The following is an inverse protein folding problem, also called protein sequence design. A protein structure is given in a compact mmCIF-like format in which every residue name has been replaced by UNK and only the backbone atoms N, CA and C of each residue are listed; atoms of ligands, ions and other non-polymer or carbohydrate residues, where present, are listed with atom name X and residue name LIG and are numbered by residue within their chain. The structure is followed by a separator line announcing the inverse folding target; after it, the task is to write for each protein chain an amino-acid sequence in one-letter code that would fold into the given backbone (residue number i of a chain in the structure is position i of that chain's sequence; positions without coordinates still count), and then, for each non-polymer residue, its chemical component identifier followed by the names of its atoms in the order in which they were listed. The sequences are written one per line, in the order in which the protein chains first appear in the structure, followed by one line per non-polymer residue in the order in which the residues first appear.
data_IF_966222254847
#
_entry.id   IF_966222254847
#
_cell.length_a   1.000
_cell.length_b   1.000
_cell.length_c   1.000
_cell.angle_alpha   90.00
_cell.angle_beta   90.00
_cell.angle_gamma   90.00
#
_symmetry.space_group_name_H-M   'P 1'
#
loop_
_entity.id
_entity.type
_entity.pdbx_description
1 polymer ?
#
# COMPACT_ATOMS: atom_id res chain seq x y z
N UNK A 1 -9.49 4.02 -23.62
CA UNK A 1 -8.16 3.94 -24.42
C UNK A 1 -7.55 2.84 -23.18
N UNK A 2 -6.44 1.89 -23.68
CA UNK A 2 -6.04 1.21 -22.94
C UNK A 2 -4.72 1.55 -22.86
N UNK A 3 -4.30 0.86 -21.35
CA UNK A 3 -2.96 1.53 -20.23
C UNK A 3 -1.98 1.59 -20.92
N UNK A 4 -1.36 1.06 -22.00
CA UNK A 4 -0.31 1.37 -23.22
C UNK A 4 -0.17 2.33 -23.94
N UNK A 5 -1.33 2.65 -24.62
CA UNK A 5 -2.04 4.10 -24.87
C UNK A 5 -1.47 4.90 -24.03
N UNK A 6 -2.14 4.72 -22.89
CA UNK A 6 -2.31 5.92 -22.03
C UNK A 6 -0.79 5.91 -21.37
N UNK A 7 0.31 5.59 -21.40
CA UNK A 7 1.60 5.24 -20.72
C UNK A 7 2.33 6.57 -21.70
N UNK A 8 2.23 6.19 -23.33
CA UNK A 8 2.42 7.26 -24.30
C UNK A 8 2.21 8.75 -24.02
N UNK A 9 1.02 8.64 -23.38
CA UNK A 9 0.46 10.16 -23.18
C UNK A 9 2.22 10.99 -21.95
N UNK A 10 2.90 9.86 -21.24
CA UNK A 10 3.79 10.83 -20.25
C UNK A 10 5.48 9.94 -21.16
N UNK A 11 5.47 10.04 -22.35
CA UNK A 11 6.57 9.78 -23.57
C UNK A 11 7.55 10.65 -23.35
N UNK A 12 8.59 10.47 -23.23
CA UNK A 12 9.82 11.78 -22.78
C UNK A 12 10.25 12.74 -24.06
N UNK A 13 9.49 12.02 -25.20
CA UNK A 13 9.62 12.64 -26.50
C UNK A 13 7.96 13.89 -26.11
N UNK A 14 7.00 13.79 -25.70
CA UNK A 14 6.06 14.84 -25.23
C UNK A 14 6.63 15.57 -24.75
N UNK A 15 7.69 15.47 -23.57
CA UNK A 15 7.74 16.29 -22.51
C UNK A 15 7.45 17.91 -23.00
N UNK A 16 7.85 18.69 -24.32
CA UNK A 16 7.50 19.75 -24.52
C UNK A 16 6.29 20.13 -25.25
N UNK A 17 5.15 19.20 -24.68
CA UNK A 17 3.85 19.71 -25.29
C UNK A 17 2.83 19.53 -23.81
N UNK A 18 3.43 19.52 -22.94
CA UNK A 18 2.92 19.29 -21.61
C UNK A 18 3.20 21.33 -21.33
N UNK A 19 1.68 22.20 -20.68
CA UNK A 19 2.24 23.36 -20.03
C UNK A 19 3.68 23.42 -19.15
N UNK A 20 4.31 24.52 -18.70
CA UNK A 20 5.97 24.89 -18.20
C UNK A 20 5.15 24.06 -16.66
N UNK A 21 4.18 24.65 -16.09
CA UNK A 21 3.28 24.22 -14.68
C UNK A 21 3.14 22.61 -14.59
N UNK A 22 3.19 21.86 -15.36
CA UNK A 22 3.25 20.57 -15.61
C UNK A 22 3.92 19.57 -16.00
N UNK A 23 5.25 20.36 -16.34
CA UNK A 23 6.17 19.02 -16.68
C UNK A 23 6.71 18.05 -15.37
N UNK A 24 6.39 18.61 -14.39
CA UNK A 24 6.77 17.78 -13.58
C UNK A 24 6.27 16.26 -13.48
N UNK A 25 4.77 16.30 -14.01
CA UNK A 25 3.75 15.01 -13.82
C UNK A 25 4.55 13.78 -14.66
N UNK A 26 4.73 14.24 -15.99
CA UNK A 26 5.44 13.10 -16.80
C UNK A 26 6.72 12.60 -16.47
N UNK A 27 7.61 13.64 -15.87
CA UNK A 27 8.47 13.02 -15.02
C UNK A 27 8.53 11.99 -13.60
N UNK A 28 7.59 12.73 -12.91
CA UNK A 28 7.24 12.12 -11.83
C UNK A 28 6.42 10.68 -12.39
N UNK A 29 5.87 9.98 -13.29
CA UNK A 29 5.13 9.29 -13.80
C UNK A 29 6.05 8.20 -14.02
N UNK A 30 7.03 8.69 -14.90
CA UNK A 30 7.66 8.08 -15.51
C UNK A 30 8.82 7.49 -14.66
N UNK A 31 8.92 8.17 -13.34
CA UNK A 31 9.76 7.98 -12.15
C UNK A 31 9.26 6.36 -11.62
N UNK A 32 7.95 6.87 -11.42
CA UNK A 32 6.97 6.00 -10.44
C UNK A 32 6.88 4.57 -11.02
N UNK A 33 6.33 4.64 -12.17
CA UNK A 33 5.74 3.34 -13.27
C UNK A 33 7.49 2.59 -13.32
N UNK A 34 8.59 3.25 -13.78
CA UNK A 34 9.71 2.48 -13.34
C UNK A 34 10.02 1.84 -12.05
N UNK A 35 9.89 2.57 -10.86
CA UNK A 35 9.82 1.91 -9.89
C UNK A 35 9.24 0.64 -9.31
N UNK A 36 7.62 0.82 -9.45
CA UNK A 36 6.64 -0.08 -9.08
C UNK A 36 7.24 -1.51 -10.00
N UNK A 37 7.31 -1.03 -11.58
CA UNK A 37 7.71 -2.06 -12.26
C UNK A 37 8.81 -3.13 -12.14
N UNK A 38 9.59 -2.84 -11.66
CA UNK A 38 10.75 -3.00 -10.92
C UNK A 38 10.54 -3.81 -9.66
N UNK A 39 10.02 -3.51 -8.59
CA UNK A 39 9.30 -4.15 -7.94
C UNK A 39 8.18 -5.23 -8.14
N UNK A 40 7.35 -5.35 -9.08
CA UNK A 40 7.04 -6.10 -9.51
C UNK A 40 8.05 -7.30 -10.76
N UNK A 41 8.84 -7.28 -11.23
CA UNK A 41 10.13 -7.99 -11.66
C UNK A 41 10.48 -8.31 -10.79
N UNK A 42 11.04 -7.62 -10.06
CA UNK A 42 11.71 -8.70 -8.18
C UNK A 42 11.08 -9.28 -7.72
N UNK A 43 9.62 -9.43 -7.53
CA UNK A 43 8.54 -10.37 -7.18
C UNK A 43 8.56 -11.29 -7.92
N UNK A 44 8.58 -11.20 -9.33
CA UNK A 44 8.60 -12.30 -10.13
C UNK A 44 9.30 -13.51 -10.24
N UNK A 45 10.72 -12.72 -10.29
CA UNK A 45 11.91 -12.89 -10.41
C UNK A 45 12.54 -13.55 -9.00
N UNK A 46 11.84 -13.67 -7.62
CA UNK A 46 12.13 -14.15 -6.23
C UNK A 46 10.87 -15.53 -6.38
N UNK A 47 9.48 -15.02 -7.05
CA UNK A 47 8.65 -15.45 -6.72
C UNK A 47 8.20 -15.85 -8.39
N UNK A 48 8.49 -17.03 -8.99
CA UNK A 48 8.00 -16.94 -10.46
C UNK A 48 6.57 -17.38 -10.59
N UNK A 49 5.53 -16.75 -11.03
CA UNK A 49 4.30 -16.91 -11.51
C UNK A 49 3.65 -16.32 -10.23
N UNK A 50 3.76 -15.62 -9.28
CA UNK A 50 3.39 -15.68 -7.81
C UNK A 50 2.25 -14.82 -7.82
N UNK A 51 2.16 -13.97 -8.93
CA UNK A 51 0.75 -12.91 -8.89
C UNK A 51 -0.53 -13.82 -9.77
N UNK A 52 -0.48 -14.60 -10.41
CA UNK A 52 -1.15 -15.43 -11.05
C UNK A 52 -1.99 -17.05 -10.03
N UNK A 53 -1.31 -17.07 -8.99
CA UNK A 53 -1.34 -17.86 -8.04
C UNK A 53 -1.90 -16.87 -7.22
N UNK A 54 -2.25 -15.72 -6.59
CA UNK A 54 -2.49 -15.08 -5.56
C UNK A 54 -3.91 -14.68 -6.11
N UNK A 55 -4.13 -14.45 -7.78
CA UNK A 55 -5.56 -14.16 -8.28
C UNK A 55 -5.98 -15.57 -8.20
N UNK A 56 -5.79 -16.45 -8.31
CA UNK A 56 -6.41 -17.71 -7.80
C UNK A 56 -6.61 -18.29 -6.75
N UNK A 57 -6.02 -18.11 -5.94
CA UNK A 57 -6.36 -17.75 -4.17
C UNK A 57 -7.16 -16.96 -3.97
N UNK A 58 -7.44 -15.74 -4.94
CA UNK A 58 -8.17 -15.04 -4.39
C UNK A 58 -9.50 -14.99 -4.84
N UNK A 59 -9.73 -15.79 -6.20
CA UNK A 59 -11.13 -16.54 -6.80
C UNK A 59 -11.68 -17.34 -5.86
N UNK A 60 -10.82 -18.03 -5.47
CA UNK A 60 -11.64 -19.30 -4.21
C UNK A 60 -11.96 -18.52 -3.03
N UNK A 61 -11.29 -17.47 -2.62
CA UNK A 61 -12.01 -17.02 -0.93
C UNK A 61 -13.01 -16.25 -1.49
N UNK A 62 -13.27 -15.76 -2.46
CA UNK A 62 -14.30 -14.29 -3.24
C UNK A 62 -15.44 -14.05 -2.33
N UNK A 63 -16.09 -15.25 -1.68
CA UNK A 63 -16.95 -14.86 -1.35
C UNK A 63 -16.87 -14.68 0.25
N UNK A 64 -16.27 -15.24 1.07
CA UNK A 64 -15.86 -15.17 2.38
C UNK A 64 -15.19 -13.61 2.99
N UNK A 65 -14.48 -13.21 1.56
CA UNK A 65 -13.46 -11.68 2.06
C UNK A 65 -14.41 -10.56 1.74
N UNK A 66 -14.31 -9.72 2.64
CA UNK A 66 -14.92 -8.48 2.34
C UNK A 66 -14.16 -7.86 1.55
N UNK A 67 -15.17 -6.93 0.19
CA UNK A 67 -15.37 -6.24 -1.00
C UNK A 67 -13.64 -5.54 -1.21
N UNK A 68 -13.64 -5.02 0.19
CA UNK A 68 -12.51 -3.56 -0.02
C UNK A 68 -11.26 -4.47 0.46
N UNK A 69 -11.03 -5.90 1.07
CA UNK A 69 -9.85 -7.01 1.55
C UNK A 69 -9.37 -7.59 -0.19
N UNK A 70 -8.20 -6.85 -0.72
CA UNK A 70 -8.13 -8.13 -1.50
C UNK A 70 -7.11 -9.37 -1.23
N UNK A 71 -6.43 -9.88 -0.56
CA UNK A 71 -6.22 -11.02 0.01
C UNK A 71 -6.04 -10.96 1.18
N UNK A 72 -6.05 -11.36 2.69
CA UNK A 72 -5.50 -11.40 3.53
C UNK A 72 -4.06 -12.22 3.78
N UNK A 73 -2.92 -11.31 4.19
CA UNK A 73 -1.52 -12.14 4.29
C UNK A 73 -1.70 -13.52 4.79
N UNK A 74 -2.68 -13.61 5.58
CA UNK A 74 -2.42 -15.39 6.10
C UNK A 74 -2.39 -16.33 4.85
N UNK A 75 -3.20 -15.92 3.90
CA UNK A 75 -3.67 -16.46 2.58
C UNK A 75 -2.66 -16.92 1.71
N UNK A 76 -1.78 -15.19 1.70
CA UNK A 76 -0.52 -14.95 0.57
C UNK A 76 0.47 -15.74 0.96
N UNK A 77 0.94 -15.62 2.90
CA UNK A 77 1.66 -17.02 3.34
C UNK A 77 1.63 -18.53 2.98
N UNK A 78 0.40 -18.57 2.95
CA UNK A 78 -0.18 -19.92 2.55
C UNK A 78 0.05 -20.60 0.89
N UNK A 79 -0.06 -19.55 -0.12
CA UNK A 79 0.64 -19.94 -1.18
C UNK A 79 2.22 -19.75 -1.16
N UNK A 80 2.59 -18.79 -0.31
CA UNK A 80 4.04 -18.91 -0.33
C UNK A 80 4.73 -20.20 -0.07
N UNK A 81 3.78 -20.77 1.49
CA UNK A 81 4.24 -22.46 1.64
C UNK A 81 3.83 -23.42 0.81
N UNK A 82 2.97 -23.16 0.43
CA UNK A 82 2.69 -24.28 -0.87
C UNK A 82 3.60 -24.69 -1.79
N UNK A 83 3.73 -23.33 -2.43
CA UNK A 83 4.14 -23.26 -4.32
C UNK A 83 5.84 -23.53 -4.34
N UNK A 84 6.19 -22.23 -2.76
CA UNK A 84 7.50 -21.47 -2.81
C UNK A 84 8.19 -22.14 -1.52
N UNK A 85 8.41 -23.44 -1.14
CA UNK A 85 8.54 -24.04 0.10
C UNK A 85 10.26 -23.67 0.38
N UNK A 86 11.35 -24.35 -0.88
CA UNK A 86 12.60 -23.67 -0.92
C UNK A 86 12.84 -22.52 -0.53
N UNK A 87 12.47 -21.49 -0.63
CA UNK A 87 12.25 -20.00 -0.67
C UNK A 87 11.76 -19.41 0.85
N UNK A 88 11.04 -20.01 1.33
CA UNK A 88 10.55 -19.85 2.61
C UNK A 88 11.23 -20.97 3.88
N UNK A 89 11.77 -22.02 3.41
CA UNK A 89 12.15 -22.70 4.31
C UNK A 89 13.66 -22.38 4.56
N UNK A 90 14.63 -21.95 3.87
CA UNK A 90 16.19 -22.24 3.58
C UNK A 90 16.46 -21.14 3.56
N UNK A 91 17.00 -20.27 4.92
CA UNK A 91 18.11 -19.57 5.03
C UNK A 91 19.43 -20.32 5.81
N UNK A 92 20.68 -19.95 5.50
CA UNK A 92 21.48 -20.79 6.40
C UNK A 92 21.78 -20.04 7.62
N UNK A 93 21.87 -20.54 8.78
CA UNK A 93 21.92 -20.02 9.79
C UNK A 93 20.02 -19.70 10.52
N UNK A 94 18.98 -19.64 9.79
CA UNK A 94 17.95 -19.12 10.39
C UNK A 94 17.89 -19.49 10.91
N UNK A 95 17.13 -19.65 12.05
CA UNK A 95 15.73 -20.38 13.11
C UNK A 95 14.28 -20.64 12.14
N UNK A 96 14.00 -20.82 12.79
CA UNK A 96 12.46 -21.51 12.46
C UNK A 96 11.58 -20.49 12.62
N UNK A 97 11.86 -19.80 13.96
CA UNK A 97 10.83 -18.43 13.87
C UNK A 97 11.83 -17.23 12.61
N UNK A 98 12.87 -17.25 12.43
CA UNK A 98 13.92 -16.17 11.54
C UNK A 98 13.07 -16.46 10.08
N UNK A 99 12.90 -17.72 9.89
CA UNK A 99 12.32 -18.17 8.56
C UNK A 99 10.83 -17.22 8.20
N UNK A 100 9.78 -17.75 9.47
CA UNK A 100 8.63 -17.22 9.56
C UNK A 100 8.83 -15.70 9.62
N UNK A 101 9.29 -15.03 10.38
CA UNK A 101 8.97 -13.39 10.23
C UNK A 101 9.73 -13.07 8.80
N UNK A 102 10.42 -13.98 8.13
CA UNK A 102 10.87 -13.60 6.58
C UNK A 102 9.63 -13.63 5.79
N UNK A 103 9.01 -15.03 5.58
CA UNK A 103 7.92 -15.04 5.11
C UNK A 103 6.60 -14.39 5.24
N UNK A 104 6.62 -13.79 6.55
CA UNK A 104 5.47 -12.89 6.87
C UNK A 104 5.69 -11.68 5.70
N UNK A 105 7.44 -11.63 5.96
CA UNK A 105 7.48 -10.15 5.15
C UNK A 105 7.34 -9.72 4.33
N UNK A 106 7.53 -11.35 3.29
CA UNK A 106 7.56 -11.43 1.49
C UNK A 106 6.08 -11.56 1.52
N UNK A 107 5.25 -12.10 2.29
CA UNK A 107 3.87 -12.46 1.86
C UNK A 107 3.43 -10.55 1.92
N UNK A 108 3.47 -10.17 2.87
CA UNK A 108 2.85 -8.45 3.16
C UNK A 108 3.56 -7.82 2.20
N UNK A 109 4.98 -8.03 1.76
CA UNK A 109 5.06 -7.22 0.37
C UNK A 109 4.56 -7.45 -1.05
N UNK A 110 3.92 -8.93 -1.48
CA UNK A 110 3.48 -9.47 -2.58
C UNK A 110 1.88 -9.01 -2.43
N UNK A 111 1.40 -8.84 -0.85
CA UNK A 111 0.03 -8.67 -0.80
C UNK A 111 -0.17 -7.27 -1.19
N UNK A 112 1.04 -6.21 -0.96
CA UNK A 112 0.78 -4.85 -1.09
C UNK A 112 0.83 -4.48 -2.59
N UNK A 113 1.99 -5.34 -3.42
CA UNK A 113 2.05 -5.72 -5.15
C UNK A 113 0.84 -5.69 -5.40
N UNK A 114 0.09 -6.80 -4.79
CA UNK A 114 -0.92 -7.67 -5.69
C UNK A 114 -2.32 -7.10 -5.60
N UNK A 115 -2.14 -6.35 -4.40
CA UNK A 115 -3.52 -5.57 -3.90
C UNK A 115 -3.61 -4.23 -5.15
N UNK A 116 -2.72 -3.58 -5.52
CA UNK A 116 -2.38 -2.71 -6.12
C UNK A 116 -2.74 -3.17 -7.79
N UNK A 117 -2.18 -4.22 -7.94
CA UNK A 117 -2.62 -4.79 -9.43
C UNK A 117 -3.81 -5.05 -9.38
N UNK A 118 -4.55 -5.94 -8.86
CA UNK A 118 -5.72 -6.03 -8.63
C UNK A 118 -6.92 -4.74 -8.29
N UNK A 119 -6.53 -3.59 -7.95
CA UNK A 119 -7.33 -2.43 -8.16
C UNK A 119 -6.65 -1.98 -9.48
N UNK A 120 -6.50 -2.31 -9.91
CA UNK A 120 -5.55 -1.97 -11.46
C UNK A 120 -4.64 -0.41 -11.62
N UNK A 121 -3.71 -0.95 -10.89
CA UNK A 121 -2.71 -0.35 -10.61
C UNK A 121 -2.65 1.10 -10.60
N UNK A 122 -3.52 1.86 -9.83
CA UNK A 122 -3.72 3.17 -9.71
C UNK A 122 -2.78 4.22 -8.67
N UNK A 123 -2.33 5.22 -9.09
CA UNK A 123 -1.48 6.02 -8.80
C UNK A 123 -2.02 7.32 -8.74
N UNK A 124 -2.15 7.98 -6.94
CA UNK A 124 -2.46 8.97 -7.04
C UNK A 124 -1.41 10.16 -6.14
N UNK A 125 -1.54 11.43 -6.77
CA UNK A 125 -0.42 12.53 -6.81
C UNK A 125 -1.39 13.33 -5.49
N UNK A 126 -1.17 13.32 -4.45
CA UNK A 126 -1.87 14.76 -3.51
C UNK A 126 -1.13 16.07 -3.51
N UNK A 127 -2.41 16.94 -4.03
CA UNK A 127 -1.72 18.38 -4.37
C UNK A 127 -0.91 18.85 -2.68
N UNK A 128 0.39 19.88 -3.35
CA UNK A 128 1.45 20.05 -1.89
C UNK A 128 0.49 20.74 -1.09
N UNK A 129 -0.54 21.46 -1.23
CA UNK A 129 -1.21 22.71 -0.07
C UNK A 129 -2.10 21.11 0.52
N UNK A 130 -2.78 20.50 0.11
CA UNK A 130 -3.67 19.46 0.87
C UNK A 130 -2.22 18.27 1.67
N UNK A 131 -1.47 18.20 0.82
CA UNK A 131 0.24 17.42 1.58
C UNK A 131 0.37 18.31 3.09
N UNK A 132 0.12 19.76 3.14
CA UNK A 132 0.98 20.66 4.30
C UNK A 132 -0.50 20.24 5.11
N UNK A 133 -1.69 20.28 4.99
CA UNK A 133 -3.13 20.34 5.55
C UNK A 133 -3.25 18.67 6.22
N UNK A 134 -2.52 17.85 5.77
CA UNK A 134 -3.01 16.21 6.30
C UNK A 134 -1.75 16.25 7.21
N UNK A 135 -0.71 16.91 7.09
CA UNK A 135 0.40 16.43 7.94
C UNK A 135 -0.15 17.06 9.61
N UNK A 136 -1.25 18.21 9.12
CA UNK A 136 -1.39 18.98 10.47
C UNK A 136 -2.50 18.52 11.02
N UNK A 137 -3.22 17.43 10.22
CA UNK A 137 -4.79 16.93 10.34
C UNK A 137 -5.14 16.36 12.12
N UNK A 138 -4.10 16.05 12.45
CA UNK A 138 -4.16 15.42 13.88
C UNK A 138 -4.27 14.38 13.89
N UNK A 139 -4.19 13.59 15.42
CA UNK A 139 -4.01 12.21 15.77
C UNK A 139 -5.51 11.37 15.46
N UNK A 140 -5.91 11.74 14.47
CA UNK A 140 -7.46 10.75 14.50
C UNK A 140 -7.16 9.36 13.71
N UNK A 141 -7.80 8.63 13.75
CA UNK A 141 -8.34 7.28 13.81
C UNK A 141 -9.39 7.40 12.56
N UNK A 142 -9.47 7.24 11.01
CA UNK A 142 -10.76 6.69 10.59
C UNK A 142 -11.18 5.09 10.59
N UNK A 143 -11.70 5.24 11.63
CA UNK A 143 -12.03 3.32 11.87
C UNK A 143 -13.29 3.30 10.68
N UNK A 144 -13.83 3.96 10.54
CA UNK A 144 -14.99 4.34 9.19
C UNK A 144 -14.50 3.88 7.81
N UNK A 145 -13.46 3.61 7.46
CA UNK A 145 -12.12 3.69 5.84
C UNK A 145 -13.11 2.62 5.68
N UNK A 146 -13.05 0.97 6.21
CA UNK A 146 -13.83 -0.15 5.18
C UNK A 146 -15.00 0.64 4.57
N UNK A 147 -15.82 1.58 4.71
CA UNK A 147 -17.08 1.60 4.29
C UNK A 147 -17.00 2.65 3.04
N UNK A 148 -15.62 3.21 3.28
CA UNK A 148 -15.72 3.51 1.99
C UNK A 148 -14.17 3.86 1.52
N UNK A 149 -13.74 2.98 1.41
CA UNK A 149 -11.96 2.58 0.76
C UNK A 149 -12.41 2.67 -0.41
N UNK A 150 -12.23 3.18 -1.79
CA UNK A 150 -12.10 3.22 -3.20
C UNK A 150 -12.19 1.85 -3.55
N UNK A 151 -10.77 1.27 -3.46
CA UNK A 151 -10.02 0.24 -4.13
C UNK A 151 -9.31 -0.75 -3.50
N UNK A 152 -9.11 -2.21 -3.45
CA UNK A 152 -8.59 -2.71 -2.79
C UNK A 152 -7.08 -2.10 -2.40
N UNK A 153 -6.52 -1.46 -3.37
CA UNK A 153 -5.18 -0.75 -2.73
C UNK A 153 -5.41 0.53 -3.49
N UNK A 154 -4.01 1.70 -3.05
CA UNK A 154 -3.71 3.03 -4.04
C UNK A 154 -2.46 3.00 -3.87
N UNK A 155 -1.70 3.64 -4.71
CA UNK A 155 -0.16 3.59 -4.80
C UNK A 155 0.01 5.52 -4.32
N UNK A 156 0.13 5.91 -3.77
CA UNK A 156 0.59 7.45 -2.98
C UNK A 156 1.47 7.77 -3.58
N UNK A 157 1.69 8.38 -4.30
CA UNK A 157 2.82 9.29 -5.20
C UNK A 157 2.93 10.59 -5.05
N UNK A 158 4.76 11.21 -4.57
CA UNK A 158 5.08 12.17 -4.67
C UNK A 158 6.22 12.68 -5.25
N UNK A 159 6.68 13.64 -5.52
CA UNK A 159 7.78 14.42 -6.21
C UNK A 159 8.54 14.49 -5.94
N UNK A 160 10.66 13.62 -5.92
CA UNK A 160 11.29 13.84 -4.92
C UNK A 160 12.46 14.12 -5.38
N UNK A 161 13.65 15.03 -4.78
CA UNK A 161 14.43 15.32 -5.57
C UNK A 161 14.75 13.37 -6.10
N UNK A 162 15.39 13.68 -6.97
CA UNK A 162 15.92 12.21 -7.96
C UNK A 162 14.91 10.99 -8.15
N UNK A 163 14.09 11.18 -8.17
CA UNK A 163 12.83 10.39 -8.51
C UNK A 163 11.31 10.60 -7.91
N UNK A 164 10.67 9.59 -8.51
CA UNK A 164 9.22 9.68 -7.24
C UNK A 164 9.75 9.02 -6.01
N UNK A 165 8.91 9.06 -5.13
CA UNK A 165 8.35 8.47 -3.75
C UNK A 165 7.30 8.18 -3.37
N UNK A 166 6.83 6.95 -2.83
CA UNK A 166 5.45 6.94 -2.62
C UNK A 166 5.22 5.90 -1.63
N UNK A 167 3.65 5.34 -1.08
CA UNK A 167 3.42 3.94 -0.59
C UNK A 167 2.26 3.22 -1.09
N UNK A 168 2.14 2.00 -0.74
CA UNK A 168 0.93 0.97 -0.20
C UNK A 168 0.23 1.65 0.21
N UNK A 169 -0.91 2.08 0.22
CA UNK A 169 -2.12 1.98 0.98
C UNK A 169 -3.52 0.99 0.83
N UNK A 170 -2.96 0.13 1.73
CA UNK A 170 -4.19 -0.65 1.10
C UNK A 170 -5.08 -1.42 2.65
N UNK A 171 -6.27 -1.73 2.52
CA UNK A 171 -6.97 -3.06 3.68
C UNK A 171 -6.53 -4.03 3.41
N UNK A 172 -6.65 -4.79 4.45
CA UNK A 172 -6.39 -6.08 5.49
C UNK A 172 -7.70 -6.20 6.13
N UNK A 173 -8.28 -7.73 5.92
CA UNK A 173 -8.88 -7.66 6.98
C UNK A 173 -8.29 -9.50 7.50
N UNK A 174 -7.80 -9.15 8.76
CA UNK A 174 -7.30 -10.25 9.43
C UNK A 174 -8.45 -11.35 10.24
N UNK A 175 -8.84 -12.13 9.17
CA UNK A 175 -9.52 -13.41 9.81
C UNK A 175 -9.39 -13.93 11.24
N UNK A 176 -8.38 -14.12 12.23
CA UNK A 176 -8.11 -14.57 13.11
C UNK A 176 -8.74 -13.71 14.13
N UNK A 177 -8.66 -12.11 14.18
CA UNK A 177 -9.08 -11.26 15.04
C UNK A 177 -10.20 -10.62 14.56
N UNK A 178 -10.61 -11.22 13.41
CA UNK A 178 -11.89 -10.22 12.52
C UNK A 178 -11.95 -8.74 12.51
N UNK A 179 -10.76 -8.35 12.17
CA UNK A 179 -10.56 -6.60 12.69
C UNK A 179 -9.96 -6.85 10.64
N UNK A 180 -10.57 -5.60 10.54
CA UNK A 180 -9.73 -4.54 9.52
C UNK A 180 -9.05 -3.53 10.17
N UNK A 181 -7.75 -4.05 9.19
CA UNK A 181 -6.37 -2.85 9.42
C UNK A 181 -5.87 -2.17 8.31
N UNK A 182 -5.65 -1.32 7.79
CA UNK A 182 -5.21 0.20 7.19
C UNK A 182 -3.27 -0.97 7.63
N UNK A 183 -2.99 -1.06 6.05
CA UNK A 183 -1.63 -1.55 5.79
C UNK A 183 -0.91 -0.42 4.56
N UNK A 184 0.04 -0.20 5.41
CA UNK A 184 1.25 1.20 4.95
C UNK A 184 2.36 0.39 4.17
N UNK A 185 2.65 0.58 3.11
CA UNK A 185 3.59 -0.03 2.25
C UNK A 185 4.84 1.04 1.71
N UNK A 186 5.65 1.75 2.25
CA UNK A 186 6.55 2.87 2.08
C UNK A 186 7.64 2.61 1.53
N UNK A 187 7.67 2.85 0.26
CA UNK A 187 8.67 3.13 -1.03
C UNK A 187 9.00 4.01 -1.31
N UNK A 188 10.53 4.57 -0.12
CA UNK A 188 11.19 5.47 -0.01
C UNK A 188 12.35 5.04 0.20
N UNK A 189 12.73 4.00 -0.50
CA UNK A 189 13.87 3.89 -0.66
C UNK A 189 14.89 4.32 -1.74
N UNK A 190 16.25 4.57 -1.77
CA UNK A 190 16.82 5.58 -3.06
C UNK A 190 16.50 4.41 -3.86
N UNK A 191 16.53 3.28 -4.15
CA UNK A 191 16.19 2.02 -5.46
C UNK A 191 15.45 1.46 -5.35
N UNK A 192 14.63 1.33 -5.72
CA UNK A 192 13.48 0.76 -5.26
C UNK A 192 13.98 -1.28 -5.32
N UNK A 193 13.43 -1.53 -4.19
CA UNK A 193 13.88 -2.80 -4.04
C UNK A 193 13.10 -3.53 -2.75
N UNK A 194 12.53 -5.08 -3.13
CA UNK A 194 11.26 -5.53 -2.37
C UNK A 194 11.57 -5.64 -1.79
N UNK A 195 12.59 -6.58 -0.97
CA UNK A 195 13.19 -6.67 0.69
C UNK A 195 13.38 -5.03 1.19
N UNK A 196 13.20 -4.23 0.27
CA UNK A 196 13.23 -2.55 1.00
C UNK A 196 12.58 -1.95 1.20
N UNK A 197 10.89 -2.93 1.27
CA UNK A 197 9.64 -2.76 1.21
C UNK A 197 8.93 -3.01 2.86
N UNK A 198 9.01 -1.85 4.23
CA UNK A 198 8.42 -2.34 4.90
C UNK A 198 6.77 -2.51 4.69
N UNK A 199 6.45 -3.18 5.87
CA UNK A 199 4.92 -2.98 5.77
C UNK A 199 4.48 -2.87 6.64
N UNK A 200 3.69 -2.25 7.25
CA UNK A 200 3.12 -1.66 8.29
C UNK A 200 1.73 -1.91 8.78
N UNK A 201 1.12 -2.78 9.48
CA UNK A 201 -0.28 -2.98 10.37
C UNK A 201 -0.34 -1.86 10.79
N UNK A 202 -1.97 -1.36 10.86
CA UNK A 202 -2.26 -0.40 11.87
C UNK A 202 -3.83 -0.50 11.64
N UNK A 203 -4.31 -0.89 13.23
CA UNK A 203 -5.67 -1.25 13.37
C UNK A 203 -6.74 -0.39 13.24
N UNK A 204 -7.36 -0.54 12.38
CA UNK A 204 -8.72 0.83 12.07
C UNK A 204 -9.79 0.68 13.17
N UNK A 205 -8.94 0.87 14.79
CA UNK A 205 -10.09 0.98 15.86
C UNK A 205 -9.42 2.07 17.07
N UNK A 206 -10.71 1.92 17.83
CA UNK A 206 -9.74 3.49 18.76
C UNK A 206 -10.43 4.81 17.86
N UNK A 207 -10.02 5.79 18.80
CA UNK A 207 -10.76 7.17 18.31
C UNK A 207 -9.34 8.16 17.89
N UNK A 208 -8.54 6.83 17.61
CA UNK A 208 -6.62 7.96 17.46
C UNK A 208 -5.39 7.19 16.94
N UNK A 209 -4.64 7.45 16.31
CA UNK A 209 -4.11 6.81 15.04
C UNK A 209 -2.91 6.10 16.50
N UNK A 210 -2.39 6.89 17.65
CA UNK A 210 -1.39 6.49 19.04
C UNK A 210 -1.91 5.17 19.63
N UNK A 211 -3.40 5.37 19.93
CA UNK A 211 -4.19 4.63 20.20
C UNK A 211 -4.28 2.93 19.22
N UNK A 212 -4.72 2.88 18.58
CA UNK A 212 -4.32 2.40 17.07
C UNK A 212 -3.05 1.76 17.03
N UNK A 213 -1.93 2.34 17.21
CA UNK A 213 -0.71 1.48 17.12
C UNK A 213 -0.21 1.01 18.44
N UNK A 214 -0.76 1.01 19.63
CA UNK A 214 -0.69 0.73 20.49
C UNK A 214 -1.11 -0.54 20.58
N UNK A 215 -2.23 -1.12 20.27
CA UNK A 215 -3.40 -2.28 20.07
C UNK A 215 -2.29 -2.95 18.93
N UNK A 216 -2.02 -2.22 17.80
CA UNK A 216 -1.20 -2.96 16.84
C UNK A 216 0.25 -3.62 17.70
N UNK A 217 0.89 -2.62 18.48
CA UNK A 217 2.04 -3.16 19.04
C UNK A 217 1.64 -4.56 20.09
N UNK A 218 1.08 -4.49 20.75
CA UNK A 218 0.51 -5.26 21.63
C UNK A 218 -0.07 -6.38 20.52
N UNK A 219 -0.64 -6.67 19.73
CA UNK A 219 -1.01 -7.62 19.24
C UNK A 219 0.03 -8.26 18.68
N UNK A 220 1.31 -7.63 17.77
CA UNK A 220 2.49 -8.12 17.32
C UNK A 220 2.94 -9.09 18.19
N UNK A 221 2.98 -8.02 19.53
CA UNK A 221 3.89 -8.40 20.62
C UNK A 221 3.07 -9.70 21.47
N UNK A 222 1.93 -10.13 21.85
CA UNK A 222 1.34 -11.15 21.92
C UNK A 222 1.19 -12.36 21.07
N UNK A 223 1.39 -11.95 19.77
CA UNK A 223 1.38 -13.08 18.49
C UNK A 223 2.94 -13.61 18.51
N UNK A 224 4.53 -12.87 18.87
CA UNK A 224 5.63 -13.15 19.67
C UNK A 224 5.80 -14.36 20.49
N UNK A 225 4.85 -14.04 21.36
CA UNK A 225 4.92 -14.15 22.98
C UNK A 225 4.42 -15.87 22.80
N UNK A 226 3.07 -16.04 21.98
CA UNK A 226 2.76 -17.12 21.50
C UNK A 226 3.45 -18.02 20.68
N UNK A 227 4.40 -17.73 20.16
CA UNK A 227 5.05 -18.43 19.40
C UNK A 227 6.01 -18.51 20.13
N UNK A 228 6.79 -18.00 21.06
CA UNK A 228 7.88 -18.41 21.66
C UNK A 228 7.23 -19.23 23.20
N UNK A 229 6.13 -19.55 23.20
CA UNK A 229 5.36 -19.93 24.27
C UNK A 229 6.31 -18.67 25.70
N UNK A 230 6.29 -17.57 25.76
CA UNK A 230 6.21 -16.62 26.59
C UNK A 230 5.12 -16.09 26.67
N UNK A 231 4.93 -16.14 28.57
CA UNK A 231 3.68 -15.39 28.47
C UNK A 231 4.44 -14.16 29.63
N UNK A 232 4.87 -12.54 28.67
CA UNK A 232 5.36 -11.59 29.40
C UNK A 232 3.74 -10.66 29.36
N UNK A 233 3.61 -9.90 30.50
CA UNK A 233 2.74 -9.17 30.52
C UNK A 233 3.49 -7.61 29.76
N UNK A 234 2.76 -7.08 29.00
CA UNK A 234 3.52 -5.67 28.11
C UNK A 234 3.06 -4.91 29.18
N UNK A 235 4.11 -4.17 29.51
CA UNK A 235 3.97 -2.28 30.34
C UNK A 235 3.42 -1.76 29.37
N UNK A 236 2.06 -1.10 29.82
CA UNK A 236 1.59 -0.45 28.94
C UNK A 236 1.50 1.45 29.31
N UNK A 237 2.37 1.73 30.90
CA UNK A 237 2.41 2.54 30.81
C UNK A 237 2.89 3.87 30.13
N UNK A 238 2.84 4.97 30.33
CA UNK A 238 3.05 6.41 29.41
C UNK A 238 4.41 6.14 29.91
N UNK A 239 5.31 6.29 28.65
CA UNK A 239 7.07 6.09 28.36
C UNK A 239 7.26 4.62 28.58
N UNK A 240 6.79 3.38 28.40
CA UNK A 240 6.76 2.34 27.99
C UNK A 240 7.28 1.92 26.94
N UNK A 241 8.09 0.94 26.54
CA UNK A 241 8.95 0.57 25.83
C UNK A 241 7.82 0.33 24.25
N UNK A 242 6.88 -0.46 25.13
CA UNK A 242 5.08 -0.32 24.09
C UNK A 242 4.45 0.99 23.67
N UNK A 243 4.66 1.57 24.49
CA UNK A 243 4.24 3.23 24.18
C UNK A 243 5.07 4.45 23.25
N UNK A 244 6.62 4.14 23.65
CA UNK A 244 7.12 5.01 22.62
C UNK A 244 7.39 4.54 20.99
N UNK A 245 7.23 3.02 21.27
CA UNK A 245 6.43 2.62 20.04
C UNK A 245 5.75 2.60 19.05
N UNK A 246 4.88 2.47 19.78
CA UNK A 246 3.74 2.99 19.42
C UNK A 246 3.33 4.27 19.13
N UNK A 247 3.79 5.22 19.72
CA UNK A 247 4.12 6.68 19.17
C UNK A 247 5.19 7.30 18.08
N UNK A 248 6.15 6.34 18.15
CA UNK A 248 7.12 6.30 16.43
C UNK A 248 6.28 5.79 15.70
N UNK A 249 5.67 4.44 15.58
CA UNK A 249 4.32 4.41 14.65
C UNK A 249 3.26 5.35 14.30
N UNK A 250 2.40 5.60 15.23
CA UNK A 250 1.88 6.89 14.91
C UNK A 250 2.28 7.91 14.31
N UNK A 251 3.37 8.71 14.78
CA UNK A 251 4.23 9.70 14.21
C UNK A 251 4.13 9.67 13.02
N UNK A 252 4.85 7.90 12.66
CA UNK A 252 5.23 7.55 11.48
C UNK A 252 4.29 7.62 10.45
N UNK A 253 2.92 7.02 10.66
CA UNK A 253 1.82 6.91 9.68
C UNK A 253 1.00 7.44 9.96
N UNK A 254 0.67 8.76 10.74
CA UNK A 254 -0.42 9.67 11.04
C UNK A 254 -0.71 10.74 9.78
N UNK A 255 0.38 10.96 8.64
CA UNK A 255 -0.01 11.67 7.25
C UNK A 255 -0.36 9.88 6.40
N UNK A 256 -0.43 9.12 6.77
CA UNK A 256 -0.50 7.88 5.21
C UNK A 256 -2.13 7.91 5.73
N UNK A 257 -2.65 7.90 7.50
CA UNK A 257 -3.47 8.25 7.58
C UNK A 257 -4.42 8.98 7.36
N UNK A 258 -4.12 10.23 7.47
CA UNK A 258 -5.01 11.15 7.15
C UNK A 258 -5.34 11.36 5.73
N UNK A 259 -3.96 10.69 5.23
CA UNK A 259 -4.20 10.50 3.33
C UNK A 259 -5.26 9.45 3.20
N UNK A 260 -5.28 8.52 3.44
CA UNK A 260 -5.94 7.45 3.75
C UNK A 260 -7.60 7.98 3.49
N UNK A 261 -8.29 8.35 4.98
CA UNK A 261 -9.27 8.96 5.14
C UNK A 261 -9.91 9.94 3.94
N UNK A 262 -8.44 10.85 3.37
CA UNK A 262 -9.03 12.29 2.85
C UNK A 262 -9.16 11.77 1.18
N UNK A 263 -8.44 10.43 1.14
CA UNK A 263 -8.95 9.60 -0.38
C UNK A 263 -10.06 8.77 -0.22
N UNK A 264 -10.11 8.41 0.64
CA UNK A 264 -12.19 7.80 0.71
C UNK A 264 -12.70 9.22 0.78
N UNK A 265 -12.60 9.81 1.16
CA UNK A 265 -13.91 11.19 1.04
C UNK A 265 -14.52 11.33 0.17
N UNK A 266 -15.54 12.52 -0.18
CA UNK A 266 -15.95 13.28 -0.92
C UNK A 266 -15.13 14.67 -0.69
N UNK A 267 -13.88 14.82 -0.30
CA UNK A 267 -13.07 16.11 0.02
C UNK A 267 -12.36 16.47 -1.60
N UNK A 268 -11.63 15.13 -1.98
CA UNK A 268 -10.50 15.36 -3.04
C UNK A 268 -11.79 15.48 -4.45
N UNK A 269 -11.02 16.81 -4.87
CA UNK A 269 -11.33 16.56 -6.34
C UNK A 269 -10.37 16.53 -6.92
N UNK A 270 -10.25 15.11 -7.93
CA UNK A 270 -9.47 14.35 -8.81
C UNK A 270 -9.98 14.45 -10.42
N UNK A 271 -8.41 13.93 -10.46
CA UNK A 271 -8.36 13.84 -12.58
C UNK A 271 -7.56 12.90 -12.83
N UNK A 272 -7.50 12.74 -14.02
CA UNK A 272 -6.76 11.89 -14.68
C UNK A 272 -5.72 12.78 -15.22
N UNK A 273 -4.47 12.57 -14.98
CA UNK A 273 -3.48 13.39 -15.29
C UNK A 273 -2.50 13.04 -16.86
N UNK A 274 -3.34 12.27 -17.47
CA UNK A 274 -3.38 12.20 -19.46
C UNK A 274 -4.41 13.61 -19.67
N UNK A 275 -5.02 13.56 -19.14
CA UNK A 275 -6.23 14.84 -19.42
C UNK A 275 -5.19 15.86 -19.75
N UNK A 276 -4.25 16.36 -18.64
CA UNK A 276 -3.15 17.66 -19.08
C UNK A 276 -2.61 17.57 -20.91
N UNK A 277 -2.67 16.26 -21.12
CA UNK A 277 -1.43 16.28 -22.37
C UNK A 277 -2.77 16.03 -23.42
N UNK A 278 -3.85 16.43 -23.37
CA UNK A 278 -5.15 15.94 -24.05
C UNK A 278 -5.52 15.13 -24.50
N UNK A 279 -5.68 14.50 -23.55
CA UNK A 279 -6.00 12.73 -23.81
C UNK A 279 -7.30 12.03 -23.18
N UNK A 280 -8.15 11.63 -23.76
CA UNK A 280 -9.53 11.17 -23.02
C UNK A 280 -9.02 10.74 -21.67
N UNK A 281 -10.07 11.17 -20.66
CA UNK A 281 -10.21 10.43 -19.87
C UNK A 281 -10.14 8.82 -19.69
N UNK A 282 -9.70 8.16 -18.87
CA UNK A 282 -9.19 6.82 -19.21
C UNK A 282 -10.35 6.04 -17.87
N UNK A 283 -10.90 6.60 -16.73
CA UNK A 283 -11.81 6.26 -15.81
C UNK A 283 -12.19 7.47 -15.20
N UNK A 284 -13.61 7.16 -14.12
CA UNK A 284 -13.69 8.10 -12.90
C UNK A 284 -13.33 7.89 -12.06
N UNK A 285 -12.93 8.83 -11.00
CA UNK A 285 -12.97 8.82 -9.90
C UNK A 285 -14.20 8.59 -8.71
N UNK A 286 -13.96 7.84 -8.00
CA UNK A 286 -13.04 6.73 -7.50
C UNK A 286 -13.37 5.95 -8.61
N UNK A 287 -12.62 4.81 -8.95
CA UNK A 287 -12.81 4.17 -10.12
C UNK A 287 -13.87 2.35 -9.71
N UNK A 288 -14.87 2.99 -10.84
CA UNK A 288 -15.88 2.01 -10.63
C UNK A 288 -15.46 0.35 -10.32
N UNK A 289 -14.71 0.05 -10.60
CA UNK A 289 -13.90 -1.30 -11.09
C UNK A 289 -12.10 -1.15 -11.20
N UNK A 290 -10.92 -2.03 -10.76
CA UNK A 290 -10.10 -2.31 -11.54
C UNK A 290 -10.38 -2.50 -13.26
N UNK A 291 -9.51 -1.85 -13.86
CA UNK A 291 -9.57 -2.42 -15.33
C UNK A 291 -8.59 -3.49 -15.52
N UNK A 292 -8.48 -4.24 -16.21
CA UNK A 292 -8.35 -5.18 -16.61
C UNK A 292 -7.31 -5.41 -18.07
N UNK A 293 -7.27 -4.58 -18.81
CA UNK A 293 -6.67 -4.24 -19.89
C UNK A 293 -5.31 -3.44 -19.88
N UNK A 294 -4.22 -3.98 -19.80
CA UNK A 294 -2.71 -3.45 -20.31
C UNK A 294 -1.86 -3.45 -18.41
N UNK A 295 -0.57 -3.07 -18.59
CA UNK A 295 0.31 -3.20 -17.32
C UNK A 295 0.66 -1.99 -17.19
N UNK A 296 0.63 -0.50 -17.58
CA UNK A 296 0.84 1.02 -17.65
C UNK A 296 0.24 1.03 -15.73
N UNK A 297 0.63 1.75 -14.95
CA UNK A 297 -0.24 2.65 -13.99
C UNK A 297 -1.02 3.79 -14.48
N UNK A 298 -2.19 4.34 -13.85
CA UNK A 298 -3.08 5.23 -13.88
C UNK A 298 -2.95 6.47 -12.94
N UNK A 299 -2.31 7.40 -13.27
CA UNK A 299 -1.97 8.46 -12.31
C UNK A 299 -3.14 9.71 -12.68
N UNK A 300 -3.48 9.89 -10.93
CA UNK A 300 -4.61 10.59 -10.44
C UNK A 300 -3.25 11.92 -9.56
N UNK A 301 -4.40 13.26 -10.05
CA UNK A 301 -3.85 14.12 -9.24
C UNK A 301 -5.29 14.98 -8.65
N UNK A 302 -5.08 14.70 -7.01
CA UNK A 302 -5.70 15.07 -6.45
C UNK A 302 -5.58 16.36 -5.40
N UNK A 303 -6.69 17.28 -5.48
CA UNK A 303 -6.63 18.71 -4.99
C UNK A 303 -7.94 19.03 -4.06
N UNK A 304 -7.66 19.57 -3.78
CA UNK A 304 -9.49 20.19 -2.69
C UNK A 304 -10.66 20.42 -3.52
N UNK A 305 -11.23 19.81 -3.49
CA UNK A 305 -13.26 20.64 -3.89
C UNK A 305 -12.91 21.51 -3.48
N UNK A 306 -13.35 23.30 -4.67
CA UNK A 306 -13.09 24.41 -4.29
C UNK A 306 -14.52 24.71 -3.90
#
# INVERSE_FOLDING_TARGET
MDRDTYAKSFAKRRDGEWAEMFQWVPRMYRAAASRLEKLERQAERQFPGVFGRLDQARAAASDTLPAWCWLPVAHVQQVLADHYPHRTTRAPGATGMGLAVMAAGDAARLQAIGAWRAAGRHMVNIHDTTVLELRKAGDRMPADLPQRWPLQSLYVVSEAPGGALGAFLYLEWNERERRAELRIAPDVAPTAALDRLPVQPLHLEGGTVTEAARRTVLSVQAGLDTALGTETLPDISPGSAVDETAQVIATKNAFWVAAADWLASDRPRTFDAAYLAGAEQVADWPPAKAQDTGRAPVLWLAGPAR
#
